data_IF_796856738707
#
_entry.id   IF_796856738707
#
_cell.length_a   1.000
_cell.length_b   1.000
_cell.length_c   1.000
_cell.angle_alpha   90.00
_cell.angle_beta   90.00
_cell.angle_gamma   90.00
#
_symmetry.space_group_name_H-M   'P 1'
#
loop_
_entity.id
_entity.type
_entity.pdbx_description
1 polymer ?
#
# COMPACT_ATOMS: atom_id res chain seq x y z
N UNK A 1 -22.02 -0.41 -23.31
CA UNK A 1 -20.47 -0.45 -23.49
C UNK A 1 -19.60 -1.18 -23.65
N UNK A 2 -18.62 -1.57 -24.44
CA UNK A 2 -17.36 -2.62 -24.46
C UNK A 2 -16.67 -2.85 -23.18
N UNK A 3 -16.84 -4.64 -23.01
CA UNK A 3 -16.06 -4.67 -21.71
C UNK A 3 -14.88 -4.60 -22.10
N UNK A 4 -14.00 -3.94 -20.74
CA UNK A 4 -12.86 -3.61 -21.03
C UNK A 4 -11.68 -5.01 -20.85
N UNK A 5 -12.38 -5.52 -20.24
CA UNK A 5 -11.23 -7.10 -20.38
C UNK A 5 -11.16 -7.41 -21.69
N UNK A 6 -12.27 -7.59 -22.50
CA UNK A 6 -13.03 -8.37 -23.67
C UNK A 6 -12.24 -7.41 -24.71
N UNK A 7 -11.98 -6.61 -24.60
CA UNK A 7 -11.27 -5.40 -25.61
C UNK A 7 -9.88 -6.31 -25.81
N UNK A 8 -9.10 -6.71 -24.50
CA UNK A 8 -7.69 -6.86 -24.52
C UNK A 8 -8.15 -8.47 -25.45
N UNK A 9 -6.49 -9.06 -25.29
CA UNK A 9 -6.35 -10.25 -26.00
C UNK A 9 -6.98 -11.22 -24.79
N UNK A 10 -7.25 -12.85 -25.11
CA UNK A 10 -7.93 -13.10 -23.87
C UNK A 10 -6.39 -14.06 -22.88
N UNK A 11 -5.37 -13.10 -22.57
CA UNK A 11 -4.82 -13.84 -22.13
C UNK A 11 -4.49 -14.88 -21.56
N UNK A 12 -5.69 -15.01 -20.61
CA UNK A 12 -5.23 -16.24 -19.77
C UNK A 12 -5.68 -17.50 -21.05
N UNK A 13 -6.76 -17.13 -21.33
CA UNK A 13 -6.88 -18.00 -22.68
C UNK A 13 -5.72 -19.03 -23.19
N UNK A 14 -4.79 -17.62 -23.87
CA UNK A 14 -3.65 -17.75 -24.26
C UNK A 14 -2.78 -18.34 -23.59
N UNK A 15 -2.39 -18.08 -22.49
CA UNK A 15 -1.13 -19.25 -21.69
C UNK A 15 -2.30 -20.36 -21.70
N UNK A 16 -3.35 -20.64 -21.47
CA UNK A 16 -3.49 -22.18 -21.29
C UNK A 16 -3.18 -23.38 -22.26
N UNK A 17 -3.02 -22.55 -23.74
CA UNK A 17 -2.56 -23.52 -24.58
C UNK A 17 -1.62 -23.46 -24.69
N UNK A 18 -0.36 -23.29 -23.96
CA UNK A 18 1.16 -23.27 -23.86
C UNK A 18 1.09 -24.60 -22.09
N UNK A 19 0.39 -24.11 -21.45
CA UNK A 19 0.34 -24.31 -20.24
C UNK A 19 -1.04 -24.25 -19.11
N UNK A 20 -1.61 -25.49 -19.31
CA UNK A 20 -3.12 -25.35 -18.74
C UNK A 20 -3.33 -25.61 -17.25
N UNK A 21 -2.18 -25.88 -16.78
CA UNK A 21 -2.29 -25.94 -15.00
C UNK A 21 -1.97 -24.11 -14.80
N UNK A 22 -1.14 -23.81 -15.14
CA UNK A 22 -0.74 -21.81 -14.99
C UNK A 22 -2.10 -21.52 -15.44
N UNK A 23 -2.51 -21.62 -16.43
CA UNK A 23 -3.52 -21.14 -17.27
C UNK A 23 -4.86 -21.72 -16.42
N UNK A 24 -5.31 -22.30 -15.56
CA UNK A 24 -6.15 -22.73 -14.85
C UNK A 24 -6.44 -22.41 -13.68
N UNK A 25 -5.02 -21.87 -13.19
CA UNK A 25 -4.93 -21.50 -11.92
C UNK A 25 -5.01 -19.66 -12.09
N UNK A 26 -4.95 -19.09 -13.12
CA UNK A 26 -4.91 -17.63 -13.17
C UNK A 26 -6.38 -17.54 -13.44
N UNK A 27 -7.11 -18.56 -14.09
CA UNK A 27 -8.43 -18.57 -14.22
C UNK A 27 -9.57 -18.61 -12.72
N UNK A 28 -8.92 -19.41 -11.89
CA UNK A 28 -9.54 -19.63 -10.73
C UNK A 28 -9.61 -18.26 -10.04
N UNK A 29 -8.11 -17.81 -9.99
CA UNK A 29 -8.03 -16.24 -9.40
C UNK A 29 -9.02 -15.00 -10.05
N UNK A 30 -9.03 -14.99 -11.12
CA UNK A 30 -9.84 -14.06 -11.78
C UNK A 30 -11.07 -14.43 -11.21
N UNK A 31 -11.89 -16.07 -11.48
CA UNK A 31 -13.54 -15.58 -10.50
C UNK A 31 -13.47 -15.68 -9.20
N UNK A 32 -12.27 -15.65 -8.73
CA UNK A 32 -12.32 -15.30 -7.02
C UNK A 32 -12.03 -13.86 -6.88
N UNK A 33 -11.64 -12.84 -7.63
CA UNK A 33 -11.40 -11.21 -7.53
C UNK A 33 -12.93 -10.96 -8.32
N UNK A 34 -13.80 -11.76 -8.94
CA UNK A 34 -14.53 -11.09 -9.45
C UNK A 34 -16.10 -11.90 -8.71
N UNK A 35 -15.64 -12.52 -7.69
CA UNK A 35 -17.07 -13.08 -6.86
C UNK A 35 -16.52 -12.60 -5.49
N UNK A 36 -15.71 -12.04 -4.84
CA UNK A 36 -14.74 -11.45 -3.72
C UNK A 36 -15.20 -10.08 -3.75
N UNK A 37 -15.73 -9.43 -2.60
CA UNK A 37 -15.11 -8.53 -1.99
C UNK A 37 -14.09 -8.20 -1.74
N UNK A 38 -12.98 -6.87 -2.24
CA UNK A 38 -11.59 -7.22 -1.99
C UNK A 38 -11.52 -6.34 -0.70
N UNK A 39 -11.24 -6.44 0.77
CA UNK A 39 -11.19 -5.27 1.58
C UNK A 39 -9.92 -5.41 2.33
N UNK A 40 -9.23 -5.75 1.80
CA UNK A 40 -7.53 -5.48 1.97
C UNK A 40 -7.16 -4.34 1.52
N UNK A 41 -6.73 -3.84 2.88
CA UNK A 41 -6.25 -2.49 2.53
C UNK A 41 -5.49 -2.34 1.65
N UNK A 42 -4.37 -2.98 1.33
CA UNK A 42 -2.96 -3.51 0.71
C UNK A 42 -3.12 -3.57 -0.48
N UNK A 43 -4.57 -3.74 -1.03
CA UNK A 43 -4.72 -4.57 -2.70
C UNK A 43 -5.37 -3.81 -3.28
N UNK A 44 -5.68 -3.60 -4.99
CA UNK A 44 -6.19 -2.87 -5.68
C UNK A 44 -6.72 -3.58 -6.67
N UNK A 45 -6.90 -2.75 -7.63
CA UNK A 45 -7.31 -3.83 -9.03
C UNK A 45 -7.05 -2.55 -10.30
N UNK A 46 -6.00 -3.36 -10.89
CA UNK A 46 -5.43 -2.45 -11.61
C UNK A 46 -6.39 -2.29 -13.33
N UNK A 47 -6.07 -1.08 -13.75
CA UNK A 47 -6.54 -1.24 -14.90
C UNK A 47 -6.44 -1.97 -16.10
N UNK A 48 -7.07 -2.24 -17.45
CA UNK A 48 -6.60 -3.41 -18.38
C UNK A 48 -5.12 -2.51 -19.24
N UNK A 49 -5.06 -1.59 -19.21
CA UNK A 49 -3.78 -0.54 -19.40
C UNK A 49 -2.87 -1.18 -18.85
N UNK A 50 -2.55 -0.67 -17.69
CA UNK A 50 -1.40 -1.29 -16.43
C UNK A 50 -1.30 -2.84 -16.96
N UNK A 51 -2.44 -3.71 -16.75
CA UNK A 51 -2.10 -5.42 -17.34
C UNK A 51 -1.63 -5.56 -18.02
N UNK A 52 -1.31 -5.08 -19.54
CA UNK A 52 -1.36 -4.94 -20.73
C UNK A 52 0.17 -4.49 -20.90
N UNK A 53 0.48 -3.17 -19.98
CA UNK A 53 1.91 -3.35 -19.88
C UNK A 53 2.95 -3.89 -19.61
N UNK A 54 2.55 -4.62 -18.60
CA UNK A 54 3.56 -5.75 -17.86
C UNK A 54 3.92 -6.81 -18.76
N UNK A 55 2.79 -7.10 -19.63
CA UNK A 55 2.89 -8.48 -20.84
C UNK A 55 3.44 -7.90 -22.10
N UNK A 56 4.42 -6.94 -22.39
CA UNK A 56 4.97 -6.50 -23.33
C UNK A 56 6.30 -7.09 -24.10
N UNK A 57 6.72 -6.78 -24.88
CA UNK A 57 8.21 -6.97 -24.91
C UNK A 57 9.49 -6.67 -24.57
N UNK A 58 9.06 -5.26 -23.64
CA UNK A 58 10.06 -4.77 -22.95
C UNK A 58 10.81 -5.54 -21.75
N UNK A 59 10.14 -7.04 -21.61
CA UNK A 59 10.59 -7.72 -20.44
C UNK A 59 11.79 -8.45 -21.32
N UNK A 60 12.30 -8.47 -22.68
CA UNK A 60 13.39 -8.91 -22.98
C UNK A 60 14.67 -7.87 -22.83
N UNK A 61 14.66 -6.40 -22.53
CA UNK A 61 15.54 -5.48 -22.62
C UNK A 61 16.24 -5.76 -21.47
N UNK A 62 17.48 -6.07 -21.40
CA UNK A 62 18.22 -5.77 -20.35
C UNK A 62 18.95 -4.26 -20.18
N UNK A 63 18.58 -3.45 -19.20
CA UNK A 63 19.07 -2.19 -19.49
C UNK A 63 19.53 -1.66 -17.71
N UNK A 64 20.63 -2.65 -17.55
CA UNK A 64 20.81 -1.79 -15.98
C UNK A 64 21.94 -0.29 -16.74
N UNK A 65 21.75 0.71 -15.76
CA UNK A 65 22.02 2.16 -15.56
C UNK A 65 20.39 3.03 -15.71
N UNK A 66 21.16 3.75 -16.18
CA UNK A 66 19.66 4.85 -16.47
C UNK A 66 19.76 5.39 -17.65
N UNK A 67 18.28 6.04 -17.94
CA UNK A 67 18.40 6.97 -19.54
C UNK A 67 19.43 6.99 -19.89
N UNK A 68 20.28 7.45 -20.78
CA UNK A 68 21.13 7.80 -21.40
C UNK A 68 22.55 7.42 -21.32
N UNK A 69 22.71 6.32 -20.34
CA UNK A 69 23.82 6.15 -19.45
C UNK A 69 23.73 4.74 -19.14
N UNK A 70 23.04 3.99 -20.17
CA UNK A 70 23.15 2.53 -19.88
C UNK A 70 24.32 1.67 -20.43
N UNK A 71 24.43 0.88 -19.91
CA UNK A 71 25.93 -0.39 -19.59
C UNK A 71 25.37 -0.87 -21.43
N UNK A 72 24.67 -1.27 -21.70
CA UNK A 72 23.78 -1.92 -22.88
C UNK A 72 23.41 -1.14 -24.11
N UNK A 73 23.89 -1.33 -25.45
CA UNK A 73 23.07 -0.56 -26.25
C UNK A 73 21.90 -0.85 -26.48
N UNK A 74 20.78 -0.67 -27.54
CA UNK A 74 19.48 -0.73 -27.96
C UNK A 74 18.60 -0.12 -26.78
N UNK A 75 18.93 0.74 -26.04
CA UNK A 75 17.97 0.97 -25.02
C UNK A 75 17.47 2.52 -25.14
N UNK A 76 17.42 3.26 -26.94
CA UNK A 76 16.90 4.07 -26.85
C UNK A 76 14.83 4.28 -26.55
N UNK A 77 14.95 3.22 -26.41
CA UNK A 77 13.21 3.33 -26.22
C UNK A 77 12.62 2.90 -25.14
N UNK A 78 13.37 2.20 -24.42
CA UNK A 78 13.04 2.02 -22.65
C UNK A 78 13.56 3.23 -22.00
N UNK A 79 14.70 3.85 -22.52
CA UNK A 79 14.69 5.05 -21.99
C UNK A 79 13.75 5.87 -21.83
N UNK A 80 12.95 6.18 -22.90
CA UNK A 80 11.46 6.73 -23.12
C UNK A 80 10.66 6.01 -22.28
N UNK A 81 10.36 5.24 -21.79
CA UNK A 81 9.41 4.72 -21.04
C UNK A 81 10.17 5.02 -19.56
N UNK A 82 11.39 4.74 -19.27
CA UNK A 82 11.60 4.81 -17.85
C UNK A 82 11.48 6.72 -17.45
N UNK A 83 12.26 7.42 -18.89
CA UNK A 83 12.04 8.76 -18.65
C UNK A 83 10.14 9.21 -18.30
N UNK A 84 9.21 8.91 -18.89
CA UNK A 84 8.11 8.79 -18.55
C UNK A 84 7.68 8.78 -17.47
N UNK A 85 8.14 7.45 -16.71
CA UNK A 85 7.66 7.02 -15.63
C UNK A 85 8.16 8.12 -14.63
N UNK A 86 9.59 8.80 -14.66
CA UNK A 86 10.15 9.60 -13.75
C UNK A 86 9.36 10.87 -13.83
N UNK A 87 9.22 11.20 -14.78
CA UNK A 87 8.82 12.83 -14.99
C UNK A 87 7.45 12.90 -14.57
N UNK A 88 6.48 11.68 -14.86
CA UNK A 88 5.46 11.85 -14.40
C UNK A 88 5.23 11.72 -12.65
N UNK A 89 6.27 10.59 -12.58
CA UNK A 89 6.24 10.51 -10.41
C UNK A 89 6.78 11.91 -10.00
N UNK A 90 7.57 12.68 -11.01
CA UNK A 90 8.02 14.15 -9.89
C UNK A 90 6.46 14.85 -10.04
N UNK A 91 5.85 15.20 -11.26
CA UNK A 91 4.89 16.02 -11.64
C UNK A 91 3.96 15.67 -10.54
N UNK A 92 3.63 14.47 -10.54
CA UNK A 92 2.24 13.71 -9.51
C UNK A 92 2.27 14.25 -8.39
N UNK A 93 3.99 13.68 -7.48
CA UNK A 93 4.13 14.61 -5.83
C UNK A 93 4.87 15.54 -5.96
N UNK A 94 4.95 16.09 -7.04
CA UNK A 94 6.36 17.42 -6.79
C UNK A 94 7.62 17.60 -6.29
N UNK A 95 7.81 16.07 -6.65
CA UNK A 95 9.17 16.11 -6.26
C UNK A 95 10.39 16.24 -7.16
N UNK A 96 11.43 16.75 -6.57
CA UNK A 96 12.40 16.70 -7.65
C UNK A 96 13.63 16.10 -7.83
N UNK A 97 13.31 14.91 -7.73
CA UNK A 97 14.00 13.41 -8.14
C UNK A 97 13.37 12.15 -8.11
N UNK A 98 13.06 11.53 -9.46
CA UNK A 98 12.26 10.04 -8.79
C UNK A 98 13.21 8.78 -8.94
N UNK A 99 13.32 7.79 -8.47
CA UNK A 99 13.73 6.50 -8.67
C UNK A 99 12.60 5.35 -8.89
N UNK A 100 12.51 5.35 -10.41
CA UNK A 100 11.48 4.01 -10.27
C UNK A 100 12.15 2.77 -11.09
N UNK A 101 13.06 2.32 -10.35
CA UNK A 101 13.75 0.93 -10.80
C UNK A 101 13.43 0.36 -9.74
N UNK A 102 12.91 0.27 -8.39
CA UNK A 102 12.61 -0.35 -7.12
C UNK A 102 11.87 -1.81 -8.15
N UNK A 103 12.30 -2.81 -7.44
CA UNK A 103 11.42 -3.86 -7.76
C UNK A 103 10.60 -4.18 -6.43
N UNK A 104 10.21 -3.35 -5.46
CA UNK A 104 9.50 -3.48 -4.54
C UNK A 104 9.47 -2.60 -3.55
N UNK A 105 8.64 -2.45 -2.49
CA UNK A 105 8.61 -1.12 -1.52
C UNK A 105 9.90 -1.77 -0.63
N UNK A 106 9.89 -3.02 -0.14
CA UNK A 106 11.32 -3.41 0.71
C UNK A 106 12.20 -3.16 -0.14
N UNK A 107 12.63 -3.00 -1.16
CA UNK A 107 13.83 -3.01 -2.48
C UNK A 107 14.10 -1.40 -1.61
N UNK A 108 12.85 -0.59 -2.23
CA UNK A 108 13.12 0.77 -2.08
C UNK A 108 13.38 1.08 -0.95
N UNK A 109 13.00 0.66 0.17
CA UNK A 109 13.40 0.98 1.74
C UNK A 109 15.12 0.23 2.20
N UNK A 110 14.96 -0.34 1.95
CA UNK A 110 16.79 -1.01 1.75
C UNK A 110 17.39 -0.08 0.91
N UNK A 111 17.24 0.39 -0.31
CA UNK A 111 18.01 1.21 -1.09
C UNK A 111 18.03 2.83 -0.24
N UNK A 112 17.44 3.05 0.48
CA UNK A 112 17.74 4.14 1.23
C UNK A 112 18.18 3.93 2.20
N UNK A 113 18.08 3.25 3.19
CA UNK A 113 19.33 2.67 4.50
C UNK A 113 20.48 2.82 4.32
N UNK A 114 20.60 1.98 2.45
CA UNK A 114 22.05 2.09 2.08
C UNK A 114 23.02 3.19 1.69
N UNK A 115 21.90 3.80 1.13
CA UNK A 115 22.67 4.72 0.55
C UNK A 115 22.80 6.34 1.60
N UNK A 116 21.92 6.25 2.94
CA UNK A 116 22.23 6.96 3.80
C UNK A 116 22.44 6.68 5.10
N UNK A 117 22.64 5.71 5.43
CA UNK A 117 23.37 4.88 6.26
C UNK A 117 24.12 3.87 6.75
N UNK A 118 24.74 3.92 7.80
CA UNK A 118 25.82 2.87 7.64
C UNK A 118 25.26 1.58 8.79
N UNK A 119 25.85 0.45 8.48
CA UNK A 119 25.52 -0.38 9.31
C UNK A 119 25.72 -0.24 10.85
N UNK A 120 24.76 -0.78 11.57
CA UNK A 120 24.82 0.04 12.79
C UNK A 120 24.08 1.06 13.70
N UNK A 121 23.50 1.74 12.29
CA UNK A 121 23.36 3.47 12.70
C UNK A 121 21.98 2.98 13.39
N UNK A 122 21.72 3.76 14.33
CA UNK A 122 20.73 4.19 14.96
C UNK A 122 19.70 4.78 14.05
N UNK A 123 18.52 3.80 13.99
CA UNK A 123 17.29 4.33 13.00
C UNK A 123 16.21 4.46 14.26
N UNK A 124 14.91 5.30 13.79
CA UNK A 124 13.71 4.87 14.76
C UNK A 124 12.15 4.67 13.98
N UNK A 125 11.58 3.69 13.76
CA UNK A 125 10.75 3.47 13.03
C UNK A 125 9.77 2.76 13.68
N UNK A 126 8.02 2.81 13.37
CA UNK A 126 7.30 2.50 14.19
C UNK A 126 7.34 1.22 14.36
N UNK A 127 6.56 1.09 15.86
CA UNK A 127 6.36 -0.62 16.21
C UNK A 127 5.79 -1.58 14.81
N UNK A 128 5.94 -2.79 14.60
CA UNK A 128 5.41 -3.53 14.09
C UNK A 128 4.09 -3.93 14.88
N UNK A 129 3.98 -4.07 15.80
CA UNK A 129 2.98 -4.09 16.30
C UNK A 129 1.71 -3.00 16.49
N UNK A 130 2.39 -2.18 16.15
CA UNK A 130 1.43 -0.74 16.48
C UNK A 130 1.36 -0.03 15.03
N UNK A 131 1.47 -0.96 13.79
CA UNK A 131 0.93 -0.16 12.51
C UNK A 131 2.65 -0.05 11.52
N UNK A 132 3.49 -0.27 12.10
CA UNK A 132 4.53 -0.57 11.20
C UNK A 132 4.91 -1.45 10.27
N UNK A 133 5.77 -1.05 8.80
CA UNK A 133 5.88 -1.88 8.27
C UNK A 133 7.11 -3.04 8.43
N UNK A 134 6.92 -4.20 8.12
CA UNK A 134 8.46 -5.37 8.27
C UNK A 134 10.12 -4.57 8.10
N UNK A 135 9.98 -3.75 6.86
CA UNK A 135 11.09 -3.07 6.91
C UNK A 135 11.49 -1.79 7.59
N UNK A 136 10.10 -1.80 8.28
CA UNK A 136 10.52 -0.59 9.59
C UNK A 136 11.43 -0.72 10.86
N UNK A 137 12.03 -1.71 10.65
CA UNK A 137 12.99 -2.32 11.74
C UNK A 137 12.90 -3.80 12.34
N UNK A 138 12.11 -4.49 11.83
CA UNK A 138 11.62 -5.71 12.50
C UNK A 138 12.69 -6.48 12.66
N UNK A 139 13.11 -7.26 13.77
CA UNK A 139 14.29 -8.06 13.68
C UNK A 139 14.36 -9.00 13.14
N UNK A 140 13.18 -9.49 12.40
CA UNK A 140 13.73 -10.82 11.07
C UNK A 140 14.20 -10.24 9.92
N UNK A 141 13.64 -9.25 9.66
CA UNK A 141 13.74 -8.64 8.53
C UNK A 141 15.55 -7.80 8.53
N UNK A 142 16.24 -7.77 7.23
CA UNK A 142 16.97 -6.66 7.53
C UNK A 142 17.28 -5.47 7.75
N UNK A 143 16.32 -4.76 7.66
CA UNK A 143 16.05 -3.39 8.70
C UNK A 143 16.98 -3.88 9.96
N UNK A 144 16.08 -4.82 10.55
CA UNK A 144 16.23 -4.88 11.95
C UNK A 144 17.23 -5.54 12.31
N UNK A 145 17.97 -6.29 11.16
CA UNK A 145 19.14 -7.24 11.71
C UNK A 145 20.92 -6.24 11.41
N UNK A 146 20.48 -4.91 10.22
CA UNK A 146 21.61 -4.29 9.94
C UNK A 146 21.95 -3.08 10.60
N UNK A 147 20.73 -2.55 11.44
CA UNK A 147 20.61 -1.05 11.69
C UNK A 147 19.91 -1.49 12.81
N UNK A 148 19.98 -0.51 14.08
CA UNK A 148 19.79 -0.29 15.67
C UNK A 148 18.88 0.59 15.35
N UNK A 149 17.34 -0.47 15.35
CA UNK A 149 16.48 0.19 15.06
C UNK A 149 15.09 0.34 16.59
N UNK A 150 14.85 1.33 17.20
CA UNK A 150 14.40 1.76 18.46
C UNK A 150 12.30 2.13 17.91
N UNK A 151 11.67 1.57 18.17
CA UNK A 151 10.43 1.36 18.01
C UNK A 151 9.93 2.93 18.70
N UNK A 152 8.73 3.02 18.30
CA UNK A 152 7.84 4.52 18.38
C UNK A 152 6.59 3.46 18.25
N UNK A 153 5.80 4.06 18.77
CA UNK A 153 4.55 3.42 18.69
C UNK A 153 3.42 4.95 18.74
N UNK A 154 2.37 3.92 19.50
CA UNK A 154 1.12 5.08 19.79
C UNK A 154 0.76 5.74 21.24
N UNK A 155 -0.36 6.74 21.58
CA UNK A 155 -0.56 6.94 22.90
C UNK A 155 -1.70 5.85 23.05
N UNK A 156 -1.60 4.96 23.89
CA UNK A 156 -2.95 3.97 24.64
C UNK A 156 -3.70 4.46 24.31
N UNK A 157 -4.36 5.84 24.97
CA UNK A 157 -5.53 6.40 25.37
C UNK A 157 -5.82 6.52 23.60
N UNK A 158 -5.17 7.35 23.05
CA UNK A 158 -6.00 8.00 21.84
C UNK A 158 -5.79 6.75 20.67
N UNK A 159 -4.44 5.84 20.86
CA UNK A 159 -4.46 5.08 19.69
C UNK A 159 -4.05 5.72 18.57
N UNK A 160 -3.24 7.34 18.56
CA UNK A 160 -2.68 7.84 17.67
C UNK A 160 -1.06 7.76 17.95
N UNK A 161 -0.16 8.22 16.74
CA UNK A 161 1.05 8.41 17.04
C UNK A 161 1.37 9.37 18.35
N UNK A 162 2.01 9.19 18.90
CA UNK A 162 2.75 9.73 20.40
C UNK A 162 4.09 10.57 19.85
N UNK A 163 3.38 11.57 19.40
CA UNK A 163 4.74 12.65 18.83
C UNK A 163 5.58 13.07 19.75
N UNK A 164 5.11 13.56 21.08
CA UNK A 164 5.89 13.74 22.43
C UNK A 164 6.25 12.93 23.01
N UNK A 165 6.34 11.57 23.02
CA UNK A 165 7.23 10.86 23.36
C UNK A 165 8.14 10.30 22.19
N UNK A 166 7.95 10.49 21.14
CA UNK A 166 8.76 10.25 19.89
C UNK A 166 9.90 11.60 19.99
N UNK A 167 9.43 12.32 19.87
CA UNK A 167 10.37 13.71 20.64
C UNK A 167 11.17 13.49 21.55
N UNK A 168 10.60 12.98 22.61
CA UNK A 168 11.89 12.82 23.80
C UNK A 168 12.79 11.93 23.82
N UNK A 169 12.18 10.89 22.71
CA UNK A 169 13.28 9.69 22.70
C UNK A 169 14.33 9.53 21.50
N UNK A 170 13.85 11.05 20.63
CA UNK A 170 15.35 11.01 19.79
C UNK A 170 15.56 11.87 20.04
N UNK A 171 15.52 12.75 21.19
CA UNK A 171 16.48 13.66 21.83
C UNK A 171 17.31 12.75 22.70
N UNK A 172 16.88 11.82 23.19
CA UNK A 172 18.05 10.72 24.21
C UNK A 172 18.93 9.82 22.71
N UNK A 173 18.24 9.15 21.99
CA UNK A 173 18.59 8.56 21.48
C UNK A 173 19.55 9.16 20.13
N UNK A 174 19.26 10.14 19.40
CA UNK A 174 19.73 10.98 18.71
C UNK A 174 20.31 10.38 16.89
N UNK A 175 18.73 9.29 17.09
CA UNK A 175 18.84 8.96 15.70
C UNK A 175 19.82 9.53 14.52
N UNK A 176 20.15 8.84 13.42
CA UNK A 176 20.54 9.31 12.23
C UNK A 176 19.09 9.09 11.00
N UNK A 177 18.34 9.01 11.62
CA UNK A 177 17.00 8.35 10.67
C UNK A 177 15.97 8.47 11.27
N UNK A 178 15.11 9.05 10.91
CA UNK A 178 13.47 8.46 11.81
C UNK A 178 12.20 8.61 10.12
N UNK A 179 11.93 7.06 10.33
CA UNK A 179 11.32 6.79 9.22
C UNK A 179 9.45 6.65 9.72
N UNK A 180 8.84 7.67 8.79
CA UNK A 180 7.44 7.96 8.94
C UNK A 180 6.41 6.97 7.75
N UNK A 181 5.43 6.14 8.62
CA UNK A 181 4.57 5.56 7.50
C UNK A 181 4.09 4.53 8.18
N UNK A 182 2.97 4.09 7.98
CA UNK A 182 2.42 2.97 8.74
C UNK A 182 1.75 2.43 7.75
N UNK A 183 1.54 0.87 7.73
CA UNK A 183 0.45 -0.28 7.50
C UNK A 183 -0.63 -0.46 7.77
N UNK A 184 -1.20 0.46 9.07
CA UNK A 184 -2.62 0.11 9.74
C UNK A 184 -2.90 1.20 10.09
N UNK A 185 -2.39 2.74 10.77
CA UNK A 185 -2.57 3.84 10.67
C UNK A 185 -3.55 4.13 10.43
N UNK A 186 -4.89 3.96 10.72
CA UNK A 186 -6.08 5.48 10.04
C UNK A 186 -6.07 6.73 10.17
N UNK A 187 -5.43 6.86 10.54
CA UNK A 187 -5.18 8.40 11.18
C UNK A 187 -4.33 9.23 10.01
N UNK A 188 -4.52 10.47 9.51
CA UNK A 188 -3.49 11.50 9.09
C UNK A 188 -2.28 11.68 9.55
N UNK A 189 -1.52 11.09 9.03
CA UNK A 189 0.24 11.66 9.67
C UNK A 189 0.68 13.32 9.42
N UNK A 190 1.14 13.44 10.48
CA UNK A 190 1.96 14.85 10.88
C UNK A 190 2.80 15.00 10.47
N UNK A 191 3.57 15.20 9.02
CA UNK A 191 4.86 14.97 8.52
C UNK A 191 5.34 16.27 8.90
N UNK A 192 4.87 17.28 9.38
CA UNK A 192 5.50 18.68 9.56
C UNK A 192 6.04 18.50 11.25
N UNK A 193 5.27 17.92 12.15
CA UNK A 193 5.79 17.16 13.44
C UNK A 193 7.21 16.63 12.96
N UNK A 194 6.89 15.25 12.28
CA UNK A 194 8.22 14.61 12.33
C UNK A 194 9.38 15.31 11.49
N UNK A 195 9.54 16.14 10.64
CA UNK A 195 10.71 17.28 10.52
C UNK A 195 11.30 18.24 11.46
N UNK A 196 10.58 18.05 12.01
CA UNK A 196 10.13 19.10 12.76
C UNK A 196 11.23 18.43 14.23
N UNK A 197 10.98 17.11 14.56
CA UNK A 197 11.54 16.59 15.59
C UNK A 197 12.97 16.27 14.60
N UNK A 198 12.76 15.70 13.50
CA UNK A 198 14.12 14.87 12.89
C UNK A 198 15.48 16.36 12.77
N UNK A 199 14.74 17.78 12.59
CA UNK A 199 15.83 19.02 12.68
C UNK A 199 16.24 18.47 14.06
N UNK A 200 15.09 18.54 15.10
CA UNK A 200 15.93 18.77 16.36
C UNK A 200 17.20 17.88 16.83
N UNK A 201 16.52 16.52 16.13
CA UNK A 201 18.05 15.77 16.79
C UNK A 201 19.30 15.43 15.70
N UNK A 202 18.92 15.98 14.31
CA UNK A 202 20.21 16.17 13.34
C UNK A 202 19.72 14.52 12.43
N UNK A 203 18.35 14.10 12.53
CA UNK A 203 18.33 12.67 11.59
C UNK A 203 17.44 13.44 10.30
N UNK A 204 18.10 12.11 9.80
CA UNK A 204 17.05 12.32 8.02
C UNK A 204 15.57 12.17 8.66
N UNK A 205 14.81 12.54 7.46
CA UNK A 205 13.39 12.20 7.67
C UNK A 205 13.06 11.18 6.59
N UNK A 206 13.13 9.97 6.48
CA UNK A 206 12.36 9.41 5.48
C UNK A 206 10.88 8.70 5.45
N UNK A 207 10.16 9.13 4.75
CA UNK A 207 8.94 8.07 4.76
C UNK A 207 8.00 7.46 3.79
N UNK A 208 7.67 6.61 4.04
CA UNK A 208 7.23 5.32 3.51
C UNK A 208 5.70 5.22 3.57
N UNK A 209 5.31 6.04 2.06
CA UNK A 209 3.93 6.28 1.77
C UNK A 209 3.36 5.68 1.42
N UNK A 210 3.52 4.00 0.91
CA UNK A 210 2.58 3.08 0.41
C UNK A 210 1.27 3.14 0.40
N UNK A 211 1.61 2.81 1.49
CA UNK A 211 -0.32 3.07 2.25
C UNK A 211 -0.90 4.12 1.59
N UNK A 212 -0.73 4.79 1.74
CA UNK A 212 -1.45 6.47 1.45
C UNK A 212 -0.86 7.23 0.00
N UNK A 213 0.00 6.35 -1.29
CA UNK A 213 0.11 7.20 -1.85
C UNK A 213 -0.28 7.68 -3.15
N UNK A 214 -1.71 6.78 -2.78
CA UNK A 214 -2.89 7.04 -3.67
C UNK A 214 -3.43 8.37 -3.44
N UNK A 215 -3.75 8.36 -2.12
CA UNK A 215 -4.14 9.74 -1.31
C UNK A 215 -3.12 10.97 -2.05
N UNK A 216 -2.29 10.82 -1.18
CA UNK A 216 -1.34 11.93 -1.93
C UNK A 216 -1.61 12.51 -3.14
N UNK A 217 -1.30 11.63 -4.04
CA UNK A 217 -1.60 11.76 -5.34
C UNK A 217 -2.94 12.67 -6.01
N UNK A 218 -3.88 12.00 -4.98
CA UNK A 218 -5.13 12.68 -5.36
C UNK A 218 -5.59 13.92 -4.71
N UNK A 219 -4.34 14.22 -3.67
CA UNK A 219 -4.79 15.51 -2.52
C UNK A 219 -5.57 15.33 -1.16
N UNK A 220 -5.99 14.12 -1.12
CA UNK A 220 -6.45 13.17 0.20
C UNK A 220 -5.84 13.44 1.27
N UNK A 221 -4.44 13.55 1.75
CA UNK A 221 -3.25 13.66 2.78
C UNK A 221 -2.29 14.17 2.25
N UNK A 222 -1.67 14.74 3.14
CA UNK A 222 -0.76 15.35 3.21
C UNK A 222 0.29 14.92 2.58
N UNK A 223 1.20 15.79 1.77
CA UNK A 223 2.30 15.23 1.07
C UNK A 223 3.41 14.94 1.38
N UNK A 224 4.06 14.07 1.62
CA UNK A 224 5.40 13.95 2.72
C UNK A 224 6.56 14.29 1.63
N UNK A 225 6.78 14.94 0.71
CA UNK A 225 7.68 15.01 -0.22
C UNK A 225 7.66 16.56 0.27
N UNK A 226 6.80 17.50 0.49
CA UNK A 226 7.13 18.55 1.11
C UNK A 226 7.95 18.79 2.10
N UNK A 227 8.04 17.44 3.23
CA UNK A 227 9.03 17.54 4.49
C UNK A 227 9.77 16.61 4.26
N UNK A 228 9.99 15.88 3.55
CA UNK A 228 11.25 14.61 3.94
C UNK A 228 12.08 14.37 3.25
N UNK A 229 13.44 14.26 3.58
CA UNK A 229 14.67 14.10 3.04
C UNK A 229 14.07 12.90 1.26
N UNK A 230 13.18 11.89 1.71
CA UNK A 230 13.79 10.80 0.81
C UNK A 230 12.03 10.20 1.56
N UNK A 231 11.25 10.02 -0.28
CA UNK A 231 10.11 9.79 0.25
C UNK A 231 9.59 8.25 -0.30
N UNK A 232 9.45 6.74 0.02
CA UNK A 232 9.26 5.77 -0.31
C UNK A 232 8.10 4.89 -0.48
N UNK A 233 8.11 4.68 -1.70
CA UNK A 233 6.19 3.94 -1.80
C UNK A 233 6.35 2.51 -2.61
N UNK A 234 5.30 1.90 -2.28
CA UNK A 234 5.04 0.64 -3.44
C UNK A 234 4.05 1.87 -4.31
N UNK A 235 3.96 0.65 -5.69
CA UNK A 235 2.56 1.38 -6.17
C UNK A 235 1.91 0.64 -6.98
N UNK A 236 1.46 -0.54 -6.13
CA UNK A 236 0.56 -0.97 -6.39
C UNK A 236 -0.67 -1.43 -5.35
N UNK A 237 -0.73 -0.43 -4.77
CA UNK A 237 -1.62 -0.22 -3.27
C UNK A 237 -2.68 1.02 -3.62
N UNK A 238 -3.16 2.33 -2.94
CA UNK A 238 -4.11 3.69 -3.28
C UNK A 238 -3.53 3.55 -4.63
N UNK A 239 -2.42 3.36 -5.00
CA UNK A 239 -1.75 4.41 -6.44
C UNK A 239 -2.31 3.24 -7.43
N UNK A 240 -2.63 2.08 -7.52
CA UNK A 240 -3.38 1.51 -8.68
C UNK A 240 -2.47 0.97 -9.13
N UNK A 241 -1.22 0.75 -9.17
CA UNK A 241 -0.05 0.59 -10.25
C UNK A 241 0.55 -1.21 -10.48
N UNK A 242 1.34 -1.36 -11.20
CA UNK A 242 1.67 -2.49 -11.16
C UNK A 242 2.53 -2.71 -9.60
N UNK A 243 2.77 -4.28 -9.27
CA UNK A 243 3.30 -4.14 -8.06
C UNK A 243 5.04 -3.84 -8.17
N UNK A 244 5.51 -3.45 -7.39
CA UNK A 244 6.90 -2.30 -8.12
C UNK A 244 6.56 -1.60 -6.47
N UNK A 245 8.15 -1.09 -6.75
CA UNK A 245 8.47 0.32 -5.58
C UNK A 245 9.02 1.34 -6.38
N UNK A 246 9.00 2.71 -5.67
CA UNK A 246 9.62 4.14 -6.39
C UNK A 246 10.47 4.74 -5.18
N UNK A 247 11.26 5.38 -5.47
CA UNK A 247 11.82 6.47 -4.38
C UNK A 247 11.99 8.27 -4.65
N UNK A 248 11.39 8.70 -3.92
CA UNK A 248 11.18 10.14 -4.26
C UNK A 248 12.36 10.77 -3.65
N UNK A 249 12.88 12.36 -3.88
CA UNK A 249 13.44 12.47 -3.02
C UNK A 249 14.36 13.79 -3.57
N UNK A 250 14.63 14.83 -2.37
CA UNK A 250 15.53 16.04 -2.81
C UNK A 250 15.93 16.04 -3.93
N UNK A 251 16.76 16.84 -4.25
CA UNK A 251 18.00 17.09 -5.59
C UNK A 251 19.43 16.40 -4.78
N UNK A 252 19.58 16.96 -3.95
CA UNK A 252 20.68 16.65 -2.98
C UNK A 252 21.32 15.15 -2.60
N UNK A 253 19.92 14.30 -2.66
CA UNK A 253 20.14 13.06 -2.23
C UNK A 253 19.83 12.08 -3.96
N UNK A 254 19.48 12.75 -4.85
CA UNK A 254 19.10 11.94 -6.18
C UNK A 254 20.44 11.20 -6.47
N UNK A 255 22.05 11.68 -6.51
CA UNK A 255 23.12 11.06 -6.84
C UNK A 255 23.39 9.46 -5.81
N UNK A 256 23.22 9.69 -4.56
CA UNK A 256 23.33 8.63 -3.51
C UNK A 256 22.33 7.74 -3.87
N UNK A 257 20.75 7.87 -3.46
CA UNK A 257 19.82 6.83 -4.07
C UNK A 257 19.65 6.58 -5.41
N UNK A 258 20.32 6.92 -6.33
CA UNK A 258 20.29 6.22 -7.57
C UNK A 258 21.69 4.90 -7.66
N UNK A 259 22.84 5.85 -7.34
CA UNK A 259 23.82 4.65 -6.58
C UNK A 259 23.17 3.64 -6.33
N UNK A 260 22.86 3.56 -4.95
CA UNK A 260 22.29 2.89 -3.96
C UNK A 260 21.21 1.36 -4.81
N UNK A 261 20.42 1.86 -5.98
CA UNK A 261 19.45 1.42 -6.66
C UNK A 261 20.76 0.42 -7.49
N UNK A 262 21.15 1.26 -8.09
CA UNK A 262 22.39 0.73 -9.17
C UNK A 262 23.27 1.55 -9.22
N UNK A 263 24.42 0.78 -8.70
CA UNK A 263 24.74 -1.19 -8.77
C UNK A 263 24.67 -1.68 -7.71
N UNK A 264 24.33 -0.27 -6.70
CA UNK A 264 24.19 -0.90 -4.74
C UNK A 264 23.58 -2.38 -3.94
N UNK A 265 22.18 -2.43 -4.76
CA UNK A 265 21.26 -3.28 -4.55
C UNK A 265 20.85 -3.97 -5.19
N UNK A 266 20.58 -3.23 -6.66
CA UNK A 266 19.78 -4.14 -8.06
C UNK A 266 20.48 -3.86 -8.65
N UNK A 267 19.97 -4.70 -9.78
CA UNK A 267 21.03 -5.04 -11.35
C UNK A 267 19.82 -4.41 -12.44
N UNK A 268 20.05 -5.37 -13.59
CA UNK A 268 18.76 -5.09 -14.57
C UNK A 268 17.31 -4.79 -13.97
N UNK A 269 16.66 -3.14 -14.30
CA UNK A 269 16.05 -3.20 -13.97
C UNK A 269 14.62 -4.06 -14.59
N UNK A 270 13.23 -3.91 -14.24
CA UNK A 270 12.12 -4.53 -14.99
C UNK A 270 11.40 -3.40 -15.94
N UNK A 271 11.88 -3.71 -17.53
CA UNK A 271 11.18 -2.76 -17.69
C UNK A 271 9.95 -2.36 -18.22
N UNK A 272 9.28 -4.09 -18.02
CA UNK A 272 8.01 -3.75 -18.25
C UNK A 272 7.09 -3.82 -17.62
N UNK A 273 7.64 -3.76 -16.21
CA UNK A 273 6.98 -3.42 -15.05
C UNK A 273 7.31 -1.47 -14.93
N UNK A 274 8.35 -1.10 -15.53
CA UNK A 274 8.31 0.39 -15.45
C UNK A 274 7.18 0.88 -16.72
N UNK A 275 7.11 -0.03 -17.47
CA UNK A 275 6.25 0.65 -18.20
C UNK A 275 4.53 0.72 -18.13
N UNK A 276 4.45 -0.30 -17.13
CA UNK A 276 3.56 -0.16 -16.31
C UNK A 276 3.58 1.15 -15.12
N UNK A 277 4.21 1.19 -14.62
CA UNK A 277 4.18 2.65 -13.43
C UNK A 277 4.03 3.67 -14.35
N UNK A 278 4.87 3.92 -15.54
CA UNK A 278 4.40 5.02 -16.29
C UNK A 278 3.19 5.46 -16.76
N UNK A 279 1.92 4.20 -17.19
CA UNK A 279 0.94 3.71 -17.29
C UNK A 279 -0.09 4.65 -16.07
N UNK A 280 0.57 3.76 -15.27
CA UNK A 280 -0.36 4.16 -13.97
C UNK A 280 -0.13 5.72 -13.16
N UNK A 281 1.17 6.41 -13.52
CA UNK A 281 1.34 7.82 -13.26
C UNK A 281 0.14 8.66 -14.04
N UNK A 282 0.45 8.09 -15.43
CA UNK A 282 -0.19 8.89 -16.70
C UNK A 282 -1.82 8.82 -15.83
N UNK A 283 -2.93 7.64 -15.59
CA UNK A 283 -3.56 7.86 -15.40
C UNK A 283 -3.76 8.53 -13.77
N UNK A 284 -2.75 8.97 -12.79
CA UNK A 284 -3.34 8.99 -11.73
C UNK A 284 -2.78 10.88 -11.99
N UNK A 285 -2.39 11.22 -13.25
CA UNK A 285 -2.39 12.55 -13.42
C UNK A 285 -3.80 12.97 -13.76
N UNK A 286 -4.59 12.36 -14.18
CA UNK A 286 -6.31 13.11 -14.75
C UNK A 286 -6.82 13.03 -13.30
N UNK A 287 -7.95 14.08 -13.86
CA UNK A 287 -8.92 14.88 -12.52
C UNK A 287 -9.57 13.93 -11.91
N UNK A 288 -10.08 12.35 -13.21
CA UNK A 288 -10.41 11.44 -12.20
C UNK A 288 -9.97 10.74 -11.17
N UNK A 289 -8.53 10.95 -11.41
CA UNK A 289 -7.60 9.85 -10.45
C UNK A 289 -8.38 10.95 -8.55
N UNK A 290 -8.43 11.97 -9.28
CA UNK A 290 -8.79 12.98 -7.89
C UNK A 290 -10.50 12.13 -7.11
N UNK A 291 -11.03 12.49 -7.93
CA UNK A 291 -12.58 11.94 -7.96
C UNK A 291 -12.35 10.44 -7.50
N UNK A 292 -11.51 9.73 -7.57
CA UNK A 292 -11.16 8.05 -7.22
C UNK A 292 -10.86 8.55 -5.73
N UNK A 293 -9.81 9.17 -5.69
CA UNK A 293 -9.11 9.21 -3.93
C UNK A 293 -10.31 9.52 -3.27
N UNK A 294 -10.96 11.02 -3.82
CA UNK A 294 -12.39 11.22 -2.94
C UNK A 294 -13.02 9.96 -2.22
N UNK A 295 -13.54 9.27 -3.00
CA UNK A 295 -14.66 8.37 -2.83
C UNK A 295 -13.98 6.73 -1.81
N UNK A 296 -12.79 7.06 -2.16
CA UNK A 296 -11.83 5.84 -1.41
C UNK A 296 -12.28 6.62 0.22
N UNK A 297 -11.78 7.59 0.14
CA UNK A 297 -11.84 7.89 1.65
C UNK A 297 -13.86 8.22 2.48
N UNK A 298 -14.18 8.77 1.46
CA UNK A 298 -15.83 8.52 1.48
C UNK A 298 -16.19 7.42 2.02
N UNK A 299 -15.66 6.65 1.00
CA UNK A 299 -16.36 5.06 1.39
C UNK A 299 -15.59 4.31 2.98
N UNK A 300 -14.45 4.60 2.98
CA UNK A 300 -14.24 4.30 4.45
C UNK A 300 -14.73 4.88 5.51
N UNK A 301 -15.27 6.23 5.55
CA UNK A 301 -15.39 6.87 6.65
C UNK A 301 -17.04 6.35 6.63
N UNK A 302 -17.84 5.93 5.33
CA UNK A 302 -19.21 4.82 5.86
C UNK A 302 -19.18 4.28 5.63
N UNK A 303 -17.93 3.14 5.46
CA UNK A 303 -17.87 1.82 6.41
C UNK A 303 -17.98 1.99 7.84
N UNK A 304 -16.74 2.56 8.34
CA UNK A 304 -16.59 2.85 9.59
C UNK A 304 -17.89 3.32 10.30
N UNK A 305 -18.09 4.47 9.95
CA UNK A 305 -19.62 5.09 10.39
C UNK A 305 -20.43 3.86 10.48
N UNK A 306 -20.97 3.03 9.65
CA UNK A 306 -21.83 1.65 9.47
C UNK A 306 -21.70 0.84 10.33
N UNK A 307 -20.23 0.82 10.80
CA UNK A 307 -19.58 -0.37 11.65
C UNK A 307 -20.23 0.27 12.98
N UNK A 308 -19.71 1.40 13.52
CA UNK A 308 -19.83 1.66 14.58
C UNK A 308 -21.38 2.51 15.69
N UNK A 309 -22.24 2.35 14.12
CA UNK A 309 -23.53 2.38 14.66
C UNK A 309 -23.84 1.55 15.32
N UNK A 310 -23.46 -0.01 14.89
CA UNK A 310 -23.99 -1.22 14.65
C UNK A 310 -22.93 -1.97 15.89
N UNK A 311 -22.65 -1.12 17.04
CA UNK A 311 -21.57 -1.74 17.46
C UNK A 311 -20.33 -2.16 17.57
N UNK A 312 -19.91 -2.36 16.36
CA UNK A 312 -18.62 -2.56 16.31
C UNK A 312 -17.34 -1.47 16.85
N UNK A 313 -16.14 -1.54 17.44
CA UNK A 313 -15.87 -0.72 17.96
C UNK A 313 -14.59 -0.99 16.53
N UNK A 314 -13.83 0.51 16.50
CA UNK A 314 -12.60 0.74 15.72
C UNK A 314 -11.74 1.47 16.37
N UNK A 315 -10.44 0.83 16.23
CA UNK A 315 -9.12 1.62 16.54
C UNK A 315 -9.24 3.26 16.51
N UNK A 316 -8.90 3.89 17.06
CA UNK A 316 -9.13 5.49 16.85
C UNK A 316 -10.62 6.25 16.93
N UNK A 317 -11.09 4.89 16.92
CA UNK A 317 -12.95 5.72 17.05
C UNK A 317 -13.27 5.77 15.20
N UNK A 318 -12.40 5.72 14.27
CA UNK A 318 -13.16 5.85 12.68
C UNK A 318 -11.50 5.84 12.23
N UNK A 319 -11.67 6.89 11.29
CA UNK A 319 -10.77 6.86 9.99
C UNK A 319 -10.62 8.41 9.68
N UNK A 320 -9.77 8.71 8.59
CA UNK A 320 -9.13 9.70 8.02
C UNK A 320 -9.01 9.36 6.84
N UNK A 321 -8.67 7.98 6.41
CA UNK A 321 -8.44 7.60 5.36
C UNK A 321 -8.54 6.24 4.39
N UNK A 322 -8.25 5.46 4.06
CA UNK A 322 -8.60 4.26 3.11
C UNK A 322 -8.73 3.14 4.31
N UNK A 323 -8.21 3.23 5.54
CA UNK A 323 -8.20 1.84 6.17
C UNK A 323 -9.18 2.03 7.10
N UNK A 324 -9.48 0.99 7.93
CA UNK A 324 -9.91 0.76 9.44
C UNK A 324 -9.64 -0.22 10.04
N UNK A 325 -9.65 -0.02 11.54
CA UNK A 325 -9.29 -1.27 11.89
C UNK A 325 -10.14 -2.02 13.18
N UNK A 326 -10.69 -2.63 13.12
CA UNK A 326 -11.85 -3.74 14.01
C UNK A 326 -10.90 -3.74 15.30
N UNK A 327 -11.81 -3.66 16.43
CA UNK A 327 -10.77 -3.83 17.60
C UNK A 327 -11.73 -4.64 18.77
N UNK A 328 -11.15 -6.30 17.98
CA UNK A 328 -12.30 -7.11 18.78
C UNK A 328 -11.76 -7.49 20.54
N UNK A 329 -10.81 -6.47 21.01
CA UNK A 329 -9.95 -6.77 22.41
C UNK A 329 -11.22 -6.93 23.51
N UNK A 330 -11.18 -7.87 24.26
CA UNK A 330 -12.12 -8.12 24.97
C UNK A 330 -13.12 -9.37 24.80
N UNK A 331 -13.11 -9.46 23.51
CA UNK A 331 -14.49 -10.63 23.14
C UNK A 331 -13.58 -11.99 22.75
N UNK A 332 -14.33 -12.89 22.70
CA UNK A 332 -13.77 -13.99 22.62
C UNK A 332 -13.22 -14.29 21.08
N UNK A 333 -14.41 -13.75 19.97
CA UNK A 333 -14.09 -13.64 19.02
C UNK A 333 -12.69 -13.25 18.57
N UNK A 334 -11.68 -13.78 18.15
CA UNK A 334 -10.38 -13.23 17.43
C UNK A 334 -10.47 -12.94 16.32
N UNK A 335 -9.20 -12.22 15.63
CA UNK A 335 -9.06 -11.75 14.67
C UNK A 335 -8.65 -12.65 13.42
N UNK A 336 -8.26 -13.87 13.66
CA UNK A 336 -8.23 -14.98 13.01
C UNK A 336 -9.30 -15.66 12.63
N UNK A 337 -10.05 -15.64 13.59
CA UNK A 337 -11.53 -16.70 13.47
C UNK A 337 -12.54 -15.57 12.84
N UNK A 338 -12.47 -14.19 12.85
CA UNK A 338 -13.33 -13.37 11.94
C UNK A 338 -12.71 -13.15 10.96
N UNK A 339 -11.49 -13.42 10.41
CA UNK A 339 -10.59 -13.36 8.77
C UNK A 339 -11.78 -14.66 8.12
N UNK A 340 -11.69 -15.76 8.79
CA UNK A 340 -11.47 -17.07 8.29
C UNK A 340 -13.33 -17.08 8.05
N UNK A 341 -14.49 -16.40 8.98
CA UNK A 341 -15.64 -15.95 8.83
C UNK A 341 -16.11 -15.70 7.36
N UNK A 342 -15.32 -14.27 7.25
CA UNK A 342 -15.30 -13.54 6.23
C UNK A 342 -15.07 -14.21 5.08
N UNK A 343 -14.07 -15.05 4.76
CA UNK A 343 -14.02 -15.54 3.68
C UNK A 343 -14.36 -16.56 3.63
N UNK A 344 -15.53 -17.11 4.49
CA UNK A 344 -16.31 -18.23 3.67
C UNK A 344 -17.32 -17.80 3.15
N UNK A 345 -17.65 -16.49 3.54
CA UNK A 345 -18.66 -15.35 2.78
C UNK A 345 -18.39 -14.38 1.71
N UNK A 346 -17.01 -14.84 1.28
CA UNK A 346 -16.64 -14.18 -0.10
C UNK A 346 -16.49 -12.34 0.45
N UNK A 347 -15.83 -12.24 1.40
CA UNK A 347 -15.06 -11.34 1.93
C UNK A 347 -13.43 -11.06 2.08
N UNK A 348 -12.84 -10.75 1.83
CA UNK A 348 -11.32 -10.77 1.85
C UNK A 348 -11.19 -9.66 2.62
N UNK A 349 -10.42 -9.96 3.50
CA UNK A 349 -9.44 -9.31 4.78
C UNK A 349 -8.97 -9.71 5.46
N UNK A 350 -7.58 -9.36 6.25
CA UNK A 350 -6.71 -9.62 7.37
C UNK A 350 -7.01 -9.54 8.41
N UNK A 351 -6.28 -10.43 9.39
CA UNK A 351 -6.36 -10.29 10.55
C UNK A 351 -4.94 -9.24 11.38
N UNK A 352 -5.25 -8.25 11.96
CA UNK A 352 -4.14 -7.45 12.36
C UNK A 352 -3.84 -7.25 13.97
N UNK A 353 -2.87 -7.12 14.36
CA UNK A 353 -2.58 -6.70 15.98
C UNK A 353 -2.70 -5.13 16.03
N UNK A 354 -3.64 -5.07 17.21
CA UNK A 354 -4.41 -3.89 17.63
C UNK A 354 -3.12 -3.24 18.65
N UNK A 355 -3.76 -1.85 18.98
CA UNK A 355 -2.97 -1.40 20.34
C UNK A 355 -2.88 -1.91 21.31
N UNK A 356 -2.17 -1.89 22.28
CA UNK A 356 -2.57 -2.62 23.41
C UNK A 356 -2.52 -4.72 23.23
N UNK A 357 -2.26 -5.06 22.54
CA UNK A 357 -2.64 -6.50 21.42
C UNK A 357 -2.14 -7.33 22.93
N UNK A 358 -3.31 -8.27 23.39
CA UNK A 358 -2.85 -8.68 24.20
C UNK A 358 -2.81 -10.76 23.64
N UNK A 359 -3.03 -10.92 22.38
CA UNK A 359 -2.80 -12.11 21.84
C UNK A 359 -1.86 -12.25 20.77
N UNK A 360 -1.33 -12.93 20.37
CA UNK A 360 -0.42 -13.34 19.86
C UNK A 360 -0.38 -12.75 18.36
N UNK A 361 0.65 -12.35 17.45
CA UNK A 361 0.28 -11.94 16.15
C UNK A 361 0.06 -13.30 14.98
N UNK A 362 -0.37 -14.34 15.36
CA UNK A 362 -0.93 -15.19 14.72
C UNK A 362 -2.25 -15.50 14.70
N UNK A 363 -2.49 -14.69 15.80
CA UNK A 363 -4.11 -15.01 16.52
C UNK A 363 -4.57 -13.59 16.24
N UNK A 364 -4.42 -12.80 16.95
CA UNK A 364 -4.56 -10.60 17.32
C UNK A 364 -5.86 -10.79 17.60
N UNK A 365 -6.22 -9.13 18.36
CA UNK A 365 -7.30 -9.36 18.54
C UNK A 365 -8.19 -8.20 17.20
N UNK A 366 -7.55 -8.26 15.98
CA UNK A 366 -8.06 -6.80 15.11
C UNK A 366 -8.44 -7.58 14.14
N UNK A 367 -9.06 -6.68 12.87
CA UNK A 367 -8.87 -7.09 11.70
C UNK A 367 -9.02 -5.82 10.97
N UNK A 368 -8.39 -5.67 10.21
CA UNK A 368 -7.56 -4.72 8.94
C UNK A 368 -8.35 -4.57 7.76
N UNK A 369 -9.29 -3.75 7.72
CA UNK A 369 -10.18 -3.22 6.42
C UNK A 369 -9.69 -2.01 5.60
N UNK A 370 -10.25 -1.91 4.65
CA UNK A 370 -10.02 -0.77 3.16
C UNK A 370 -10.81 -1.04 2.10
N UNK A 371 -10.88 0.28 1.44
CA UNK A 371 -11.90 0.70 0.39
C UNK A 371 -11.35 0.97 -0.89
N UNK A 372 -9.55 0.75 -1.31
CA UNK A 372 -9.70 0.90 -2.50
C UNK A 372 -9.75 0.56 -3.46
N UNK A 373 -9.98 -0.99 -3.56
CA UNK A 373 -10.07 -2.19 -4.40
C UNK A 373 -11.79 -1.61 -4.81
N UNK A 374 -12.65 -2.24 -3.34
CA UNK A 374 -14.20 -2.16 -3.84
C UNK A 374 -14.52 -0.77 -4.73
N UNK A 375 -13.49 0.30 -4.22
CA UNK A 375 -14.34 1.94 -4.58
C UNK A 375 -13.39 1.96 -6.12
N UNK A 376 -12.20 1.44 -6.36
CA UNK A 376 -11.97 0.75 -7.98
C UNK A 376 -13.51 0.06 -8.49
N UNK A 377 -13.70 -0.74 -8.23
CA UNK A 377 -14.63 -1.74 -9.01
C UNK A 377 -15.73 -0.64 -9.04
N UNK A 378 -16.30 0.19 -8.19
CA UNK A 378 -17.93 1.15 -8.24
C UNK A 378 -18.05 1.19 -7.40
N UNK A 379 -17.88 0.23 -6.44
CA UNK A 379 -18.71 0.83 -5.01
C UNK A 379 -19.17 2.13 -4.32
N UNK A 380 -20.62 2.17 -3.81
CA UNK A 380 -20.52 3.76 -3.21
C UNK A 380 -21.08 3.83 -1.88
N UNK A 381 -21.15 4.69 -1.08
CA UNK A 381 -21.34 4.89 0.22
C UNK A 381 -22.68 3.93 0.42
N UNK A 382 -23.67 3.76 -0.05
CA UNK A 382 -25.08 2.59 0.34
C UNK A 382 -24.17 1.54 0.54
N UNK A 383 -23.41 1.00 -0.50
CA UNK A 383 -22.67 0.15 -0.61
C UNK A 383 -22.24 -0.77 0.36
N UNK A 384 -21.31 0.38 1.19
CA UNK A 384 -20.68 0.49 2.33
C UNK A 384 -21.55 0.44 3.53
N UNK A 385 -22.69 0.64 3.63
CA UNK A 385 -23.49 0.25 5.21
C UNK A 385 -24.17 -0.83 4.83
N UNK A 386 -23.99 -1.90 3.60
CA UNK A 386 -24.47 -2.82 3.73
C UNK A 386 -23.13 -3.84 3.72
N UNK A 387 -22.32 -3.52 3.44
CA UNK A 387 -20.96 -4.12 4.17
C UNK A 387 -21.03 -4.26 5.61
N UNK A 388 -20.96 -3.20 5.71
CA UNK A 388 -21.29 -2.93 6.99
C UNK A 388 -21.80 -3.94 8.16
N UNK A 389 -23.51 -4.17 7.66
CA UNK A 389 -23.88 -5.00 8.06
C UNK A 389 -23.83 -6.30 7.92
N UNK A 390 -23.38 -6.87 7.16
CA UNK A 390 -22.88 -7.93 6.71
C UNK A 390 -21.63 -8.60 7.62
N UNK A 391 -20.56 -7.59 8.05
CA UNK A 391 -19.45 -7.43 8.68
C UNK A 391 -20.00 -7.85 10.17
N UNK A 392 -21.03 -7.02 10.53
CA UNK A 392 -21.45 -7.05 11.88
C UNK A 392 -22.22 -8.26 12.51
N UNK A 393 -22.99 -9.14 11.34
CA UNK A 393 -23.51 -10.42 11.29
C UNK A 393 -22.51 -11.54 11.34
N UNK A 394 -21.24 -10.91 10.84
CA UNK A 394 -20.57 -12.30 10.67
C UNK A 394 -19.56 -12.55 11.88
N UNK A 395 -19.89 -10.99 13.52
CA UNK A 395 -19.68 -11.04 14.27
C UNK A 395 -20.37 -11.18 15.33
N UNK A 396 -21.43 -11.27 15.09
CA UNK A 396 -22.38 -11.18 16.37
C UNK A 396 -23.86 -12.62 16.11
N UNK A 397 -23.64 -13.35 14.59
CA UNK A 397 -24.69 -14.43 14.35
C UNK A 397 -24.34 -14.74 13.14
N UNK A 398 -22.69 -14.89 13.09
CA UNK A 398 -22.47 -15.53 11.79
C UNK A 398 -23.18 -16.98 11.63
N UNK A 399 -23.06 -18.11 12.02
CA UNK A 399 -23.93 -19.63 11.99
C UNK A 399 -24.96 -18.95 11.17
N UNK A 400 -26.14 -18.13 11.92
CA UNK A 400 -27.02 -18.04 11.44
C UNK A 400 -27.63 -16.90 10.28
N UNK A 401 -26.37 -16.22 10.39
CA UNK A 401 -26.58 -15.40 8.70
C UNK A 401 -25.48 -16.08 7.71
N UNK A 402 -25.09 -17.03 7.69
CA UNK A 402 -23.78 -17.05 6.81
C UNK A 402 -24.19 -17.30 5.41
N UNK A 403 -25.29 -17.46 5.18
CA UNK A 403 -26.41 -17.65 3.63
C UNK A 403 -26.93 -16.36 3.52
N UNK A 404 -27.21 -15.28 4.28
CA UNK A 404 -28.05 -14.11 3.61
C UNK A 404 -26.20 -13.29 3.62
N UNK A 405 -25.34 -13.45 4.54
CA UNK A 405 -24.21 -12.87 4.51
C UNK A 405 -23.70 -13.09 2.34
N UNK A 406 -23.43 -13.92 2.09
CA UNK A 406 -23.04 -14.78 0.90
C UNK A 406 -24.22 -14.01 -0.04
N UNK A 407 -25.27 -14.31 0.00
CA UNK A 407 -26.09 -13.75 -1.23
C UNK A 407 -26.12 -12.37 -1.33
N UNK A 408 -25.59 -11.88 -0.10
CA UNK A 408 -25.72 -9.62 -0.03
C UNK A 408 -24.45 -9.63 -0.75
N UNK A 409 -23.55 -10.29 -0.58
CA UNK A 409 -22.07 -10.22 -1.61
C UNK A 409 -22.20 -10.94 -3.12
N UNK A 410 -22.92 -11.60 -3.04
CA UNK A 410 -22.78 -11.74 -4.41
C UNK A 410 -23.67 -11.16 -5.27
N UNK A 411 -24.92 -10.47 -4.56
CA UNK A 411 -25.69 -8.99 -5.21
C UNK A 411 -24.88 -8.30 -5.52
N UNK A 412 -24.64 -7.55 -4.39
CA UNK A 412 -23.29 -6.64 -4.30
C UNK A 412 -22.11 -6.68 -5.66
N UNK A 413 -21.73 -7.57 -5.87
CA UNK A 413 -20.65 -8.02 -6.62
C UNK A 413 -21.19 -8.20 -8.30
N UNK A 414 -22.46 -8.78 -8.39
CA UNK A 414 -23.51 -8.47 -9.24
C UNK A 414 -23.60 -7.37 -10.12
N UNK A 415 -23.61 -6.46 -9.70
CA UNK A 415 -23.58 -4.94 -9.72
C UNK A 415 -22.83 -4.06 -10.51
N UNK A 416 -21.30 -4.77 -10.28
CA UNK A 416 -20.05 -4.20 -10.21
C UNK A 416 -19.47 -4.95 -11.10
N UNK A 417 -19.59 -5.50 -12.20
CA UNK A 417 -18.82 -6.41 -12.89
C UNK A 417 -17.50 -6.28 -12.65
N UNK A 418 -16.60 -7.27 -12.62
CA UNK A 418 -15.16 -6.84 -13.20
C UNK A 418 -14.18 -7.63 -14.06
N UNK A 419 -13.43 -6.47 -15.16
CA UNK A 419 -12.82 -7.75 -16.03
C UNK A 419 -13.64 -8.31 -16.74
N UNK A 420 -14.91 -8.21 -17.35
CA UNK A 420 -16.13 -9.01 -18.09
C UNK A 420 -15.85 -8.39 -19.34
#
# INVERSE_FOLDING_TARGET
MKKMYSDMMDTIGFVSQTDSEVGAAMNEELKRQQRNLELIASENLVSPAVLAAMGTVLTNKYAEGYPAKRYYGGCQYVDVVENLARDRACELFKAEHANVQPHSGAQANIAVYFALLNPGDTVMGMSLAEGGHLTHGSPVNLSGKYFNFIPYGVNPETERIDYDKLYETAMIEKPKMIVAGASAXPRMIDFQRFREICDACGAYLMVDMAHIAGLVAAGEHANPVEWADVVTTTTHKTLRGPRGGMILCREQYAKAIDKAIFPGTQGGPLMHIIAGKAVCFGEALKPEFKEYGHRIVENAAALADGLMKRGVKLVTGGTDNHLMMINLSGMELTGKELERRLDTVYITANKNTVPNEQRSPFITSGLRLGTPAVTTRGLNTQDMDKIADCISLAINDFEASEEKIRSAVTEICSRYPLYE
#
